data_IF_443158184304
#
_entry.id   IF_443158184304
#
_cell.length_a   1.000
_cell.length_b   1.000
_cell.length_c   1.000
_cell.angle_alpha   90.00
_cell.angle_beta   90.00
_cell.angle_gamma   90.00
#
_symmetry.space_group_name_H-M   'P 1'
#
loop_
_entity.id
_entity.type
_entity.pdbx_description
1 polymer ?
#
# COMPACT_ATOMS: atom_id res chain seq x y z
N UNK A 1 -12.89 0.67 -48.45
CA UNK A 1 -11.22 -0.05 -47.34
C UNK A 1 -11.01 0.45 -46.47
N UNK A 2 -10.71 1.88 -45.63
CA UNK A 2 -10.25 2.64 -44.70
C UNK A 2 -10.63 1.96 -43.35
N UNK A 3 -11.89 1.83 -43.23
CA UNK A 3 -12.47 1.97 -41.67
C UNK A 3 -12.28 0.71 -41.41
N UNK A 4 -12.22 -0.42 -42.23
CA UNK A 4 -11.20 -2.01 -42.12
C UNK A 4 -9.87 -2.13 -41.16
N UNK A 5 -8.89 -1.39 -41.95
CA UNK A 5 -7.74 -0.78 -41.10
C UNK A 5 -7.53 0.16 -40.54
N UNK A 6 -8.46 0.83 -40.19
CA UNK A 6 -8.44 1.18 -38.96
C UNK A 6 -8.89 0.88 -37.80
N UNK A 7 -9.86 -0.11 -37.64
CA UNK A 7 -10.15 -0.97 -36.60
C UNK A 7 -8.87 -2.12 -36.87
N UNK A 8 -8.36 -2.71 -37.48
CA UNK A 8 -7.29 -3.36 -37.37
C UNK A 8 -6.25 -2.74 -36.24
N UNK A 9 -5.55 -1.46 -36.97
CA UNK A 9 -4.34 -0.84 -36.38
C UNK A 9 -5.02 -0.41 -34.97
N UNK A 10 -6.30 0.35 -34.38
CA UNK A 10 -6.76 0.08 -33.15
C UNK A 10 -7.14 -1.11 -32.29
N UNK A 11 -7.20 -2.34 -32.65
CA UNK A 11 -7.04 -3.36 -32.01
C UNK A 11 -5.85 -3.92 -31.13
N UNK A 12 -4.57 -3.73 -32.59
CA UNK A 12 -3.55 -4.02 -32.26
C UNK A 12 -2.90 -3.23 -31.09
N UNK A 13 -3.12 -1.71 -31.44
CA UNK A 13 -3.00 -0.61 -30.55
C UNK A 13 -3.33 -1.67 -28.88
N UNK A 14 -4.37 -1.50 -28.77
CA UNK A 14 -5.10 -2.16 -27.61
C UNK A 14 -4.47 -3.28 -27.04
N UNK A 15 -4.42 -4.14 -27.95
CA UNK A 15 -3.78 -5.56 -27.65
C UNK A 15 -2.59 -5.16 -26.82
N UNK A 16 -1.43 -4.51 -27.63
CA UNK A 16 0.01 -3.59 -27.27
C UNK A 16 -0.10 -3.28 -26.18
N UNK A 17 -1.35 -2.30 -25.74
CA UNK A 17 -0.53 -1.34 -24.64
C UNK A 17 -1.65 -2.12 -23.09
N UNK A 18 -2.25 -3.30 -23.95
CA UNK A 18 -2.80 -4.36 -22.48
C UNK A 18 -1.61 -4.96 -22.52
N UNK A 19 -0.87 -6.03 -23.14
CA UNK A 19 0.44 -6.80 -23.14
C UNK A 19 1.42 -5.85 -22.46
N UNK A 20 1.85 -4.60 -22.76
CA UNK A 20 2.71 -4.14 -22.22
C UNK A 20 2.30 -3.19 -20.43
N UNK A 21 1.18 -3.15 -20.58
CA UNK A 21 0.14 -2.97 -19.07
C UNK A 21 0.85 -4.32 -18.56
N UNK A 22 0.40 -6.00 -18.71
CA UNK A 22 0.14 -7.34 -17.84
C UNK A 22 1.76 -7.22 -17.80
N UNK A 23 2.81 -7.10 -18.82
CA UNK A 23 4.21 -7.30 -18.23
C UNK A 23 4.52 -6.48 -17.09
N UNK A 24 3.97 -5.30 -17.13
CA UNK A 24 4.60 -4.54 -16.07
C UNK A 24 4.32 -4.56 -14.77
N UNK A 25 2.95 -5.15 -14.96
CA UNK A 25 2.23 -5.78 -13.85
C UNK A 25 2.78 -7.05 -12.46
N UNK A 26 3.69 -8.04 -13.94
CA UNK A 26 4.30 -9.06 -13.44
C UNK A 26 5.74 -8.52 -13.29
N UNK A 27 6.39 -7.85 -13.83
CA UNK A 27 7.44 -7.43 -13.19
C UNK A 27 7.76 -6.54 -11.65
N UNK A 28 6.29 -6.07 -11.71
CA UNK A 28 6.33 -5.47 -10.40
C UNK A 28 5.90 -6.67 -8.96
N UNK A 29 5.84 -7.59 -9.64
CA UNK A 29 5.01 -8.68 -8.64
C UNK A 29 6.20 -9.56 -8.53
N UNK A 30 7.32 -9.59 -9.89
CA UNK A 30 8.68 -10.44 -9.71
C UNK A 30 9.53 -9.86 -8.56
N UNK A 31 9.41 -8.51 -8.44
CA UNK A 31 10.34 -7.75 -7.49
C UNK A 31 10.30 -8.01 -6.19
N UNK A 32 8.83 -8.90 -5.55
CA UNK A 32 8.55 -9.26 -4.27
C UNK A 32 7.22 -9.17 -3.95
N UNK A 33 6.76 -9.59 -2.70
CA UNK A 33 5.59 -9.38 -2.40
C UNK A 33 4.98 -8.35 -2.60
N UNK A 34 3.76 -8.23 -3.35
CA UNK A 34 3.08 -7.04 -3.25
C UNK A 34 1.25 -7.19 -2.95
N UNK A 35 0.32 -5.68 -2.34
CA UNK A 35 -0.85 -6.22 -1.69
C UNK A 35 -1.24 -4.66 -2.45
N UNK A 36 -2.80 -5.17 -2.54
CA UNK A 36 -3.81 -4.06 -3.17
C UNK A 36 -3.76 -3.18 -2.14
N UNK A 37 -4.10 -1.97 -1.96
CA UNK A 37 -3.70 -0.64 -1.24
C UNK A 37 -4.82 0.39 -1.43
N UNK A 38 -5.21 1.22 -0.41
CA UNK A 38 -5.73 2.66 -0.47
C UNK A 38 -4.79 3.21 0.39
N UNK A 39 -4.59 4.58 0.11
CA UNK A 39 -4.20 5.90 0.80
C UNK A 39 -4.76 6.88 0.69
N UNK A 40 -4.46 7.84 2.16
CA UNK A 40 -4.46 9.17 2.44
C UNK A 40 -3.70 9.82 3.57
N UNK A 41 -3.54 10.69 3.36
CA UNK A 41 -2.76 11.65 3.85
C UNK A 41 -3.73 12.21 5.47
N UNK A 42 -2.91 12.28 6.36
CA UNK A 42 -3.92 12.58 7.99
C UNK A 42 -3.17 14.17 8.03
N UNK A 43 -2.30 14.87 7.20
CA UNK A 43 -1.92 15.80 7.60
C UNK A 43 -1.66 17.28 6.19
N UNK A 44 -0.44 17.16 5.74
CA UNK A 44 0.15 17.91 4.74
C UNK A 44 0.14 16.58 4.04
N UNK A 45 0.43 16.82 2.40
CA UNK A 45 0.88 15.54 1.49
C UNK A 45 2.29 15.14 1.72
N UNK A 46 3.06 14.55 1.39
CA UNK A 46 4.68 14.42 1.09
C UNK A 46 4.82 14.86 -0.12
N UNK A 47 6.22 15.60 0.44
CA UNK A 47 7.28 16.51 -1.27
C UNK A 47 6.64 15.06 -2.57
N UNK A 48 7.06 13.80 -2.38
CA UNK A 48 6.56 13.02 -3.05
C UNK A 48 5.03 12.88 -3.68
N UNK A 49 4.57 13.03 -3.27
CA UNK A 49 3.11 12.75 -3.68
C UNK A 49 1.93 14.06 -3.24
N UNK A 50 2.57 15.19 -3.57
CA UNK A 50 1.88 16.71 -3.45
C UNK A 50 0.07 16.40 -3.74
N UNK A 51 -0.38 15.62 -4.57
CA UNK A 51 -1.59 15.41 -5.36
C UNK A 51 -2.08 14.33 -3.78
N UNK A 52 -1.77 13.79 -3.22
CA UNK A 52 -1.89 12.98 -1.68
C UNK A 52 -3.25 13.62 -1.01
N UNK A 53 -4.32 13.20 -0.98
CA UNK A 53 -5.62 13.91 -0.49
C UNK A 53 -6.00 13.21 0.96
N UNK A 54 -6.34 14.03 1.97
CA UNK A 54 -7.45 13.28 3.24
C UNK A 54 -8.15 12.29 3.14
N UNK A 55 -8.73 12.17 1.56
CA UNK A 55 -9.40 11.28 1.11
C UNK A 55 -9.05 10.07 0.88
N UNK A 56 -9.13 9.14 0.79
CA UNK A 56 -9.39 7.64 0.38
C UNK A 56 -8.56 7.53 -1.01
N UNK A 57 -7.47 6.90 -1.66
CA UNK A 57 -7.16 7.15 -2.95
C UNK A 57 -8.16 6.14 -3.57
N UNK A 58 -8.21 5.65 -5.10
CA UNK A 58 -8.67 4.50 -5.53
C UNK A 58 -7.55 3.89 -5.20
N UNK A 59 -7.91 2.43 -5.84
CA UNK A 59 -7.10 1.32 -5.73
C UNK A 59 -5.83 1.16 -6.40
N UNK A 60 -4.96 0.47 -5.74
CA UNK A 60 -3.53 0.90 -5.98
C UNK A 60 -2.59 -0.64 -5.79
N UNK A 61 -1.66 -0.74 -6.26
CA UNK A 61 -1.08 -2.05 -6.18
C UNK A 61 0.46 -1.15 -5.18
N UNK A 62 0.74 -2.05 -3.85
CA UNK A 62 2.10 -1.41 -3.09
C UNK A 62 2.84 -2.57 -2.89
N UNK A 63 4.31 -2.05 -2.93
CA UNK A 63 5.31 -3.23 -2.06
C UNK A 63 6.26 -2.22 -1.40
N UNK A 64 6.81 -3.10 -0.78
CA UNK A 64 7.74 -2.54 -0.25
C UNK A 64 9.38 -3.03 -0.64
N UNK A 65 10.71 -2.01 -0.97
CA UNK A 65 11.87 -2.15 -0.86
C UNK A 65 12.16 -1.65 -0.15
N UNK A 66 13.14 -2.39 0.87
CA UNK A 66 13.72 -2.04 1.60
C UNK A 66 12.64 -0.74 2.68
N UNK A 67 12.96 0.14 3.10
CA UNK A 67 12.05 1.71 3.82
C UNK A 67 11.66 1.99 2.90
N UNK A 68 11.85 1.72 1.56
CA UNK A 68 10.86 2.23 0.36
C UNK A 68 9.24 1.46 0.09
N UNK A 69 8.46 2.76 0.58
CA UNK A 69 7.12 1.99 -0.24
C UNK A 69 6.97 2.51 -1.91
N UNK A 70 6.92 1.71 -2.22
CA UNK A 70 6.65 1.70 -3.81
C UNK A 70 5.41 1.25 -4.22
N UNK A 71 4.72 2.63 -4.98
CA UNK A 71 2.83 2.58 -5.32
C UNK A 71 2.93 2.73 -6.25
N UNK A 72 1.93 2.12 -7.07
CA UNK A 72 1.75 2.11 -8.80
C UNK A 72 0.24 2.13 -8.54
N UNK A 73 0.09 3.10 -9.01
CA UNK A 73 -1.26 4.32 -9.26
C UNK A 73 -1.87 3.73 -10.90
N UNK A 74 -3.09 2.49 -10.76
CA UNK A 74 -4.16 2.44 -11.56
C UNK A 74 -3.06 1.55 -12.61
N UNK A 75 -4.38 1.14 -14.20
CA UNK A 75 -3.70 0.26 -14.79
C UNK A 75 -3.25 0.71 -16.13
N UNK A 76 -3.13 1.84 -16.02
CA UNK A 76 -2.68 2.16 -17.72
C UNK A 76 -1.39 2.74 -17.83
N UNK A 77 -1.62 3.98 -17.07
CA UNK A 77 -0.48 4.84 -16.71
C UNK A 77 0.49 4.45 -15.28
N UNK A 78 1.66 4.15 -15.64
CA UNK A 78 3.08 3.91 -14.72
C UNK A 78 3.66 4.70 -13.74
N UNK A 79 2.36 5.55 -13.43
CA UNK A 79 2.82 6.29 -12.16
C UNK A 79 2.94 5.99 -10.75
N UNK A 80 4.49 5.73 -10.63
CA UNK A 80 4.63 4.77 -10.11
C UNK A 80 5.53 6.27 -8.97
N UNK A 81 5.49 5.78 -7.46
CA UNK A 81 5.51 6.72 -6.64
C UNK A 81 6.39 5.66 -5.13
N UNK A 82 7.32 6.64 -5.26
CA UNK A 82 8.41 6.16 -3.80
C UNK A 82 8.89 6.68 -2.84
N UNK A 83 8.38 6.63 -1.76
CA UNK A 83 8.15 7.14 -0.46
C UNK A 83 8.55 6.05 0.18
N UNK A 84 9.75 6.72 0.84
CA UNK A 84 10.57 5.97 2.32
C UNK A 84 10.19 6.50 3.26
N UNK A 85 9.64 5.28 3.80
CA UNK A 85 8.63 5.55 4.92
C UNK A 85 8.36 4.26 6.27
N UNK A 86 8.51 4.41 7.51
CA UNK A 86 8.51 3.98 8.58
C UNK A 86 6.82 3.89 9.28
N UNK A 87 6.87 2.55 9.88
CA UNK A 87 5.80 2.64 10.83
C UNK A 87 5.95 2.96 11.80
N UNK A 88 4.68 4.21 12.39
CA UNK A 88 4.63 4.51 13.55
C UNK A 88 3.96 3.74 14.37
N UNK A 89 4.44 4.24 15.99
CA UNK A 89 4.14 3.06 17.32
C UNK A 89 2.45 2.79 17.46
N UNK A 90 1.41 3.74 16.29
CA UNK A 90 0.32 3.38 16.45
C UNK A 90 0.01 2.03 15.55
N UNK A 91 1.18 1.55 15.42
CA UNK A 91 0.87 -0.10 14.54
C UNK A 91 -0.17 -0.32 13.79
N UNK A 92 -0.68 -1.64 13.47
CA UNK A 92 -1.68 -1.79 12.68
C UNK A 92 -3.17 -1.58 13.47
N UNK A 93 -4.37 -1.21 12.67
CA UNK A 93 -5.30 -1.28 13.50
C UNK A 93 -6.42 -1.60 12.91
N UNK A 94 -7.49 -1.61 13.01
CA UNK A 94 -8.72 -1.91 12.46
C UNK A 94 -9.32 -0.76 11.96
N UNK A 95 -9.44 -1.10 10.44
CA UNK A 95 -10.73 0.51 9.75
C UNK A 95 -12.25 0.03 9.81
N UNK A 96 -12.93 0.67 10.47
CA UNK A 96 -14.35 0.78 10.20
C UNK A 96 -14.64 0.01 8.85
N UNK A 97 -15.68 -0.95 8.88
CA UNK A 97 -15.95 -1.37 7.12
C UNK A 97 -16.59 -0.02 6.17
N UNK A 98 -16.90 1.06 6.95
CA UNK A 98 -17.53 2.34 5.82
C UNK A 98 -16.21 2.73 5.45
N UNK A 99 -15.16 2.81 6.50
CA UNK A 99 -14.12 3.43 5.45
C UNK A 99 -13.37 2.61 4.32
N UNK A 100 -13.44 1.39 5.03
CA UNK A 100 -12.18 0.65 4.32
C UNK A 100 -13.18 -0.21 3.55
N UNK A 101 -14.18 -0.24 3.15
CA UNK A 101 -15.52 -0.65 2.15
C UNK A 101 -15.12 -1.65 0.91
N UNK A 102 -14.15 -0.44 0.37
CA UNK A 102 -13.35 -0.79 -0.96
C UNK A 102 -12.43 -2.02 -0.55
N UNK A 103 -11.44 -2.41 0.77
CA UNK A 103 -10.43 -3.01 1.15
C UNK A 103 -10.96 -4.55 1.16
N UNK A 104 -12.21 -4.83 1.26
CA UNK A 104 -12.37 -6.23 1.57
C UNK A 104 -13.19 -6.28 2.73
N UNK A 105 -13.58 -7.16 3.22
CA UNK A 105 -14.65 -7.03 4.46
C UNK A 105 -13.66 -6.64 5.68
N UNK A 106 -12.72 -7.43 5.86
CA UNK A 106 -11.74 -7.35 6.99
C UNK A 106 -10.65 -5.93 6.69
N UNK A 107 -11.14 -4.69 6.47
CA UNK A 107 -9.81 -4.23 6.25
C UNK A 107 -8.78 -3.85 7.72
N UNK A 108 -7.86 -3.63 7.31
CA UNK A 108 -6.42 -2.50 8.09
C UNK A 108 -5.93 -1.80 7.81
N UNK A 109 -5.55 -0.72 8.55
CA UNK A 109 -4.61 -0.09 7.93
C UNK A 109 -3.34 0.59 8.86
N UNK A 110 -2.11 0.94 8.44
CA UNK A 110 -0.93 1.14 9.26
C UNK A 110 -0.67 2.90 9.33
N UNK A 111 -0.26 3.47 10.12
CA UNK A 111 -0.12 5.17 9.80
C UNK A 111 1.41 4.90 9.40
N UNK A 112 2.04 5.19 8.85
CA UNK A 112 3.77 5.50 8.12
C UNK A 112 4.07 7.07 8.63
N UNK A 113 5.13 7.11 8.71
CA UNK A 113 5.76 8.22 8.78
C UNK A 113 6.89 8.31 7.43
N UNK A 114 6.84 9.47 6.59
CA UNK A 114 7.21 9.32 5.41
C UNK A 114 8.36 10.31 5.96
N UNK A 115 9.83 10.26 5.23
CA UNK A 115 11.28 10.81 4.91
C UNK A 115 10.91 12.02 5.49
N UNK A 116 10.38 12.90 4.98
CA UNK A 116 9.52 14.32 5.20
C UNK A 116 8.94 14.75 6.36
N UNK A 117 8.79 13.83 6.99
CA UNK A 117 8.15 13.95 8.42
C UNK A 117 6.20 14.34 8.16
N UNK A 118 6.11 14.13 6.94
CA UNK A 118 4.31 13.86 7.03
C UNK A 118 4.06 12.11 7.30
N UNK A 119 2.99 12.17 7.46
CA UNK A 119 1.91 10.87 7.52
C UNK A 119 0.88 10.70 6.64
N UNK A 120 1.19 9.52 6.33
CA UNK A 120 0.17 8.35 5.69
C UNK A 120 -0.55 7.91 6.08
N UNK A 121 -1.85 6.85 6.16
CA UNK A 121 -2.45 6.09 6.19
C UNK A 121 -2.66 5.11 4.71
N UNK A 122 -2.39 4.05 5.23
CA UNK A 122 -2.09 2.60 4.11
C UNK A 122 -3.22 1.83 4.70
N UNK A 123 -4.49 1.62 3.91
CA UNK A 123 -5.15 0.56 4.17
C UNK A 123 -5.03 -0.40 3.39
N UNK A 124 -5.73 -1.67 3.74
CA UNK A 124 -5.47 -3.22 2.92
C UNK A 124 -6.46 -4.20 3.40
N UNK A 125 -6.35 -5.13 2.46
CA UNK A 125 -7.23 -6.74 3.15
C UNK A 125 -5.95 -6.76 4.46
N UNK A 126 -6.66 -7.53 5.27
CA UNK A 126 -6.31 -8.06 6.88
C UNK A 126 -5.74 -9.22 6.59
N UNK A 127 -6.19 -9.73 4.83
CA UNK A 127 -5.02 -10.97 4.84
C UNK A 127 -3.34 -10.48 4.09
N UNK A 128 -3.53 -9.04 3.65
CA UNK A 128 -2.09 -8.73 3.23
C UNK A 128 -1.30 -8.28 4.46
N UNK A 129 -1.89 -8.03 5.60
CA UNK A 129 -1.11 -7.22 6.95
C UNK A 129 0.58 -7.78 7.09
N UNK A 130 1.47 -8.75 6.66
CA UNK A 130 2.33 -9.14 6.25
C UNK A 130 3.02 -7.64 5.62
N UNK A 131 2.69 -7.76 4.41
CA UNK A 131 3.18 -7.36 3.35
C UNK A 131 2.78 -5.72 3.28
N UNK A 132 2.13 -5.50 4.36
CA UNK A 132 1.10 -4.03 4.82
C UNK A 132 1.99 -3.25 4.99
N UNK A 133 2.65 -4.36 6.40
CA UNK A 133 3.78 -4.01 7.25
C UNK A 133 5.12 -4.44 7.17
N UNK A 134 5.66 -4.53 6.23
CA UNK A 134 6.82 -5.14 5.53
C UNK A 134 7.78 -5.89 6.34
N UNK A 135 8.97 -5.19 6.36
CA UNK A 135 10.31 -5.55 7.54
C UNK A 135 9.75 -4.76 8.78
N UNK A 136 8.82 -4.24 8.67
CA UNK A 136 8.50 -3.42 10.51
C UNK A 136 7.76 -4.24 11.02
N UNK A 137 7.36 -5.39 10.47
CA UNK A 137 6.44 -6.47 11.33
C UNK A 137 6.43 -5.95 12.92
N UNK A 138 7.39 -6.39 13.33
CA UNK A 138 7.58 -6.85 14.60
C UNK A 138 7.48 -5.26 15.29
N UNK A 139 7.80 -4.22 14.96
CA UNK A 139 7.18 -2.93 15.24
C UNK A 139 5.52 -2.90 15.38
N UNK A 140 4.84 -3.05 14.30
CA UNK A 140 4.13 -3.36 13.94
C UNK A 140 3.21 -4.14 15.01
N UNK A 141 3.30 -5.35 15.50
CA UNK A 141 2.99 -5.98 16.77
C UNK A 141 3.24 -5.76 17.85
N UNK A 142 4.13 -4.72 18.15
CA UNK A 142 4.76 -4.39 20.00
C UNK A 142 3.29 -3.97 20.29
N UNK A 143 2.49 -3.69 19.99
CA UNK A 143 1.28 -3.95 20.84
C UNK A 143 1.05 -4.94 21.41
N UNK A 144 1.50 -6.17 21.32
CA UNK A 144 1.60 -6.96 22.19
C UNK A 144 1.35 -6.93 23.73
N UNK A 145 0.31 -8.12 24.51
CA UNK A 145 0.78 -7.47 25.45
C UNK A 145 1.58 -7.64 26.55
N UNK A 146 2.34 -6.34 27.15
CA UNK A 146 3.46 -6.44 28.24
C UNK A 146 3.62 -8.21 28.86
N UNK A 147 4.84 -8.14 28.47
CA UNK A 147 5.43 -9.57 29.65
C UNK A 147 4.67 -9.80 31.24
N UNK A 148 4.23 -10.52 30.91
CA UNK A 148 3.86 -10.70 32.76
C UNK A 148 4.88 -10.53 33.50
N UNK A 149 5.37 -9.18 33.98
CA UNK A 149 6.50 -9.26 35.30
C UNK A 149 6.11 -9.94 36.28
N UNK A 150 7.44 -11.06 35.90
CA UNK A 150 7.34 -12.20 37.42
C UNK A 150 7.78 -11.34 38.51
N UNK A 151 5.92 -11.09 39.61
CA UNK A 151 6.05 -10.07 40.66
C UNK A 151 7.53 -11.22 40.88
N UNK A 152 8.88 -10.82 42.11
CA UNK A 152 9.59 -11.47 43.01
C UNK A 152 8.96 -12.26 44.05
N UNK A 153 8.23 -13.81 43.87
CA UNK A 153 8.04 -14.42 44.84
C UNK A 153 9.02 -13.65 46.21
N UNK A 154 8.94 -13.00 47.09
CA UNK A 154 9.33 -12.64 48.11
C UNK A 154 9.26 -13.58 49.11
N UNK A 155 10.44 -14.31 49.44
CA UNK A 155 10.38 -15.45 50.61
C UNK A 155 9.76 -14.96 51.94
N UNK A 156 8.82 -16.39 52.13
CA UNK A 156 8.58 -16.36 53.59
C UNK A 156 8.28 -17.84 53.96
#
# INVERSE_FOLDING_TARGET
MTISTSIFVFVLLLALAVGRERRKRRAFAEDGPTFECRIRTVGRPPAGWRRLRRRWSRWMWARWSGEVLVIRRGPVLDRTVRLAAQVTPKGVYVLPLREGRKCGRNPIAVRLRTADGEVIEVAAHAAARTELVGMYLAAAFSDLPRAPLRRPENLN
#
